data_IF_796197026554
#
_entry.id   IF_796197026554
#
_cell.length_a   1.000
_cell.length_b   1.000
_cell.length_c   1.000
_cell.angle_alpha   90.00
_cell.angle_beta   90.00
_cell.angle_gamma   90.00
#
_symmetry.space_group_name_H-M   'P 1'
#
loop_
_entity.id
_entity.type
_entity.pdbx_description
1 polymer ?
#
# COMPACT_ATOMS: atom_id res chain seq x y z
N UNK A 1 -1.13 4.59 12.30
CA UNK A 1 -0.53 3.72 12.05
C UNK A 1 1.21 3.34 12.40
N UNK A 2 1.53 2.15 12.33
CA UNK A 2 3.24 1.85 12.19
C UNK A 2 3.80 1.77 10.56
N UNK A 3 4.47 2.45 10.35
CA UNK A 3 4.71 2.02 8.92
C UNK A 3 6.38 2.75 8.61
N UNK A 4 7.24 1.64 9.13
CA UNK A 4 8.51 1.42 8.99
C UNK A 4 9.50 0.69 7.49
N UNK A 5 8.82 0.15 7.24
CA UNK A 5 9.16 -1.13 6.28
C UNK A 5 8.12 -0.89 5.05
N UNK A 6 8.10 -0.17 4.23
CA UNK A 6 6.99 0.43 3.26
C UNK A 6 7.69 0.00 1.90
N UNK A 7 6.68 -0.29 0.96
CA UNK A 7 7.29 -0.17 -0.36
C UNK A 7 6.94 0.65 -1.20
N UNK A 8 7.59 2.10 -0.75
CA UNK A 8 7.67 3.41 -1.85
C UNK A 8 6.37 4.37 -1.35
N UNK A 9 5.67 3.89 -0.22
CA UNK A 9 5.13 4.97 -0.05
C UNK A 9 4.55 5.81 1.05
N UNK A 10 4.18 7.20 2.06
CA UNK A 10 4.44 7.38 3.45
C UNK A 10 3.06 7.41 4.02
N UNK A 11 3.35 7.20 5.10
CA UNK A 11 2.08 7.30 6.06
C UNK A 11 1.61 8.74 6.34
N UNK A 12 2.73 9.63 6.40
CA UNK A 12 2.54 10.66 6.83
C UNK A 12 1.80 11.64 5.43
N UNK A 13 1.97 11.02 4.03
CA UNK A 13 1.50 11.72 2.72
C UNK A 13 -0.01 11.29 3.24
N UNK A 14 -0.22 10.04 3.60
CA UNK A 14 -1.68 8.86 3.15
C UNK A 14 -2.68 9.50 4.76
N UNK A 15 -1.58 10.00 5.39
CA UNK A 15 -3.11 10.06 7.05
C UNK A 15 -4.07 11.09 6.63
N UNK A 16 -5.48 10.84 6.89
CA UNK A 16 -6.67 11.22 6.67
C UNK A 16 -7.11 11.01 5.43
N UNK A 17 -6.58 10.37 4.08
CA UNK A 17 -6.74 10.15 2.40
C UNK A 17 -8.13 8.60 3.15
N UNK A 18 -8.97 8.39 2.39
CA UNK A 18 -9.87 7.79 2.29
C UNK A 18 -9.26 6.25 0.99
N UNK A 19 -10.15 4.62 1.22
CA UNK A 19 -9.57 3.90 0.46
C UNK A 19 -9.04 4.25 -0.87
N UNK A 20 -9.97 5.12 -1.67
CA UNK A 20 -9.60 5.31 -2.88
C UNK A 20 -8.38 6.34 -3.27
N UNK A 21 -8.61 7.27 -2.28
CA UNK A 21 -7.12 8.46 -2.60
C UNK A 21 -6.24 7.81 -2.28
N UNK A 22 -5.98 6.96 -1.04
CA UNK A 22 -4.19 6.39 -1.06
C UNK A 22 -3.71 5.38 -1.92
N UNK A 23 -4.92 5.12 -2.76
CA UNK A 23 -4.76 4.15 -3.89
C UNK A 23 -5.02 4.78 -4.94
N UNK A 24 -5.19 5.69 -5.57
CA UNK A 24 -4.98 6.30 -6.39
C UNK A 24 -3.88 6.54 -7.07
N UNK A 25 -2.27 6.53 -6.99
CA UNK A 25 -1.25 6.09 -7.98
C UNK A 25 -1.56 4.62 -8.49
N UNK A 26 -2.19 3.63 -8.33
CA UNK A 26 -2.26 2.38 -8.55
C UNK A 26 -2.64 2.31 -9.61
N UNK A 27 -2.29 1.92 -11.46
CA UNK A 27 -2.07 1.97 -12.44
C UNK A 27 -3.27 1.41 -12.88
N UNK A 28 -4.32 1.32 -14.02
CA UNK A 28 -5.44 -0.20 -14.12
C UNK A 28 -6.14 -0.48 -12.98
N UNK A 29 -5.86 -0.84 -12.11
CA UNK A 29 -6.93 -1.19 -11.23
C UNK A 29 -8.22 -0.23 -10.68
N UNK A 30 -8.50 1.10 -10.98
CA UNK A 30 -9.49 1.69 -10.81
C UNK A 30 -10.92 1.23 -11.78
N UNK A 31 -10.16 1.34 -13.06
CA UNK A 31 -10.37 1.31 -14.64
C UNK A 31 -11.04 -0.44 -14.46
N UNK A 32 -10.78 -1.30 -13.95
CA UNK A 32 -11.09 -2.96 -13.56
C UNK A 32 -11.89 -3.04 -12.29
N UNK A 33 -12.25 -2.24 -11.99
CA UNK A 33 -12.99 -2.04 -10.41
C UNK A 33 -12.18 -3.03 -9.31
N UNK A 34 -11.44 -2.97 -9.19
CA UNK A 34 -10.72 -3.95 -8.37
C UNK A 34 -11.16 -3.06 -6.84
N UNK A 35 -10.64 -2.28 -6.45
CA UNK A 35 -10.74 -1.11 -5.53
C UNK A 35 -12.10 -1.24 -4.95
N UNK A 36 -13.31 -1.39 -6.23
CA UNK A 36 -14.39 -1.06 -5.53
C UNK A 36 -14.98 -2.38 -5.06
N UNK A 37 -14.25 -3.16 -6.03
CA UNK A 37 -14.67 -4.92 -5.04
C UNK A 37 -13.85 -5.06 -3.52
N UNK A 38 -12.86 -4.54 -3.78
CA UNK A 38 -11.99 -5.08 -2.52
C UNK A 38 -12.43 -3.89 -1.37
N UNK A 39 -13.20 -2.33 -1.67
CA UNK A 39 -13.33 -1.89 -0.32
C UNK A 39 -14.46 -2.82 -0.33
N UNK A 40 -15.74 -2.96 -1.04
CA UNK A 40 -17.17 -4.26 -0.46
C UNK A 40 -16.96 -5.30 0.04
N UNK A 41 -15.47 -6.07 -0.14
CA UNK A 41 -15.12 -7.23 0.87
C UNK A 41 -14.85 -7.05 2.25
N UNK A 42 -13.92 -5.75 2.33
CA UNK A 42 -13.03 -5.52 3.09
C UNK A 42 -14.40 -4.88 4.50
N UNK A 43 -15.39 -4.02 4.06
CA UNK A 43 -16.22 -3.70 5.26
C UNK A 43 -17.11 -4.52 5.38
N UNK A 44 -16.83 -6.29 4.55
CA UNK A 44 -17.77 -7.00 5.14
C UNK A 44 -17.31 -8.41 5.55
N UNK A 45 -16.21 -7.51 6.21
CA UNK A 45 -15.16 -8.85 6.80
C UNK A 45 -15.99 -8.98 8.15
N UNK A 46 -15.95 -9.90 9.10
CA UNK A 46 -16.61 -10.29 10.29
C UNK A 46 -15.18 -10.93 11.07
N UNK A 47 -15.98 -10.33 12.51
CA UNK A 47 -15.38 -10.77 13.96
C UNK A 47 -14.96 -12.60 13.59
N UNK A 48 -13.81 -12.62 13.70
CA UNK A 48 -13.22 -14.65 13.57
C UNK A 48 -13.42 -15.20 12.46
N UNK A 49 -13.64 -14.17 11.34
CA UNK A 49 -13.22 -14.44 9.72
C UNK A 49 -12.38 -13.68 9.38
N UNK A 50 -11.26 -13.85 9.26
CA UNK A 50 -10.07 -13.02 8.43
C UNK A 50 -10.07 -13.04 7.50
N UNK A 51 -9.67 -12.65 7.17
CA UNK A 51 -8.89 -12.71 5.11
C UNK A 51 -7.60 -12.04 4.85
N UNK A 52 -6.61 -12.74 3.85
CA UNK A 52 -4.98 -12.45 3.93
C UNK A 52 -5.16 -12.43 2.16
N UNK A 53 -4.70 -11.58 1.50
CA UNK A 53 -3.93 -11.18 -0.01
C UNK A 53 -2.16 -11.46 0.00
N UNK A 54 -1.79 -11.73 -0.55
CA UNK A 54 -0.27 -10.94 -1.30
C UNK A 54 0.22 -10.35 -2.14
N UNK A 55 1.17 -9.32 -1.62
CA UNK A 55 1.67 -8.22 -2.52
C UNK A 55 2.58 -8.40 -3.38
N UNK A 56 3.45 -7.81 -4.02
CA UNK A 56 4.50 -8.10 -4.31
C UNK A 56 5.30 -6.87 -5.14
N UNK A 57 6.71 -6.88 -5.11
CA UNK A 57 7.32 -5.91 -5.79
C UNK A 57 9.16 -6.05 -5.35
N UNK A 58 9.73 -6.01 -6.33
CA UNK A 58 11.11 -6.14 -6.03
C UNK A 58 12.15 -4.75 -5.26
N UNK A 59 13.17 -5.18 -4.62
CA UNK A 59 13.91 -4.50 -3.72
C UNK A 59 15.36 -4.30 -4.17
N UNK A 60 16.13 -3.35 -4.57
CA UNK A 60 17.59 -3.78 -5.09
C UNK A 60 18.36 -3.80 -3.19
N UNK A 61 19.19 -4.80 -3.10
CA UNK A 61 19.64 -5.18 -1.75
C UNK A 61 18.61 -5.49 -0.51
N UNK A 62 18.97 -6.05 0.72
CA UNK A 62 18.11 -6.58 1.31
C UNK A 62 17.37 -5.71 2.35
N UNK A 63 16.79 -4.26 1.78
CA UNK A 63 16.11 -3.38 2.58
C UNK A 63 15.01 -2.98 3.08
N UNK A 64 14.74 -2.81 3.66
CA UNK A 64 12.99 -3.04 4.24
C UNK A 64 12.91 -1.83 4.29
N UNK A 65 13.39 -0.33 4.55
CA UNK A 65 12.79 0.94 4.48
C UNK A 65 13.45 1.38 3.25
N UNK A 66 11.95 1.29 2.14
CA UNK A 66 12.19 2.27 0.87
C UNK A 66 11.16 3.61 0.97
N UNK A 67 11.06 4.25 2.05
CA UNK A 67 10.35 5.65 1.88
C UNK A 67 10.75 6.55 1.49
N UNK A 68 9.63 6.82 0.84
CA UNK A 68 9.73 8.49 0.12
C UNK A 68 11.03 9.51 0.88
N UNK A 69 10.42 9.18 2.32
CA UNK A 69 11.73 9.89 3.27
C UNK A 69 12.63 9.93 3.21
N UNK A 70 13.71 8.67 2.61
CA UNK A 70 14.89 7.74 2.98
C UNK A 70 15.28 7.76 1.15
N UNK A 71 13.97 7.95 0.54
CA UNK A 71 14.45 8.57 -0.46
C UNK A 71 16.03 8.49 -1.24
N UNK A 72 17.08 9.32 -0.82
CA UNK A 72 18.44 9.59 -0.68
C UNK A 72 19.40 8.44 -0.60
N UNK A 73 18.82 7.92 0.56
CA UNK A 73 19.45 6.44 0.68
C UNK A 73 19.99 4.99 -0.24
N UNK A 74 18.78 5.21 -1.39
CA UNK A 74 18.38 4.31 -1.52
C UNK A 74 18.25 4.14 -3.14
N UNK A 75 17.88 5.55 -3.63
CA UNK A 75 17.18 5.90 -5.16
C UNK A 75 18.21 5.72 -6.06
N UNK A 76 19.79 5.29 -5.85
CA UNK A 76 20.17 5.63 -6.37
C UNK A 76 20.93 3.84 -6.32
N UNK A 77 20.22 2.95 -5.87
CA UNK A 77 20.63 1.46 -5.41
C UNK A 77 20.85 0.97 -7.09
#
# INVERSE_FOLDING_TARGET
GMVTTQADWSLDFDIGMNFFEWHAPVPLAHEKGIFTRALKFLTNIQQGKPARRLNWTMTINPRLDTSPENYHKWGSD
#
